data_IF_927245670762
#
_entry.id   IF_927245670762
#
_cell.length_a   1.000
_cell.length_b   1.000
_cell.length_c   1.000
_cell.angle_alpha   90.00
_cell.angle_beta   90.00
_cell.angle_gamma   90.00
#
_symmetry.space_group_name_H-M   'P 1'
#
loop_
_entity.id
_entity.type
_entity.pdbx_description
1 polymer ?
#
# COMPACT_ATOMS: atom_id res chain seq x y z
N UNK A 1 42.68 -2.02 23.18
CA UNK A 1 42.07 -1.09 23.10
C UNK A 1 41.37 -0.05 22.10
N UNK A 2 40.49 0.63 21.22
CA UNK A 2 39.98 1.22 19.95
C UNK A 2 40.18 -0.17 18.84
N UNK A 3 39.33 -0.73 18.32
CA UNK A 3 37.68 -0.14 17.77
C UNK A 3 37.96 1.18 16.38
N UNK A 4 37.56 -0.07 15.36
CA UNK A 4 36.66 0.50 14.93
C UNK A 4 36.46 -0.57 13.58
N UNK A 5 34.94 -0.39 13.25
CA UNK A 5 34.67 -1.93 11.94
C UNK A 5 33.75 -0.60 11.33
N UNK A 6 34.43 -1.13 10.02
CA UNK A 6 34.13 -0.31 9.10
C UNK A 6 32.90 -1.09 8.08
N UNK A 7 32.10 -0.97 8.64
CA UNK A 7 30.53 -1.70 7.85
C UNK A 7 30.90 -1.27 6.43
N UNK A 8 31.11 -1.79 5.49
CA UNK A 8 31.35 -2.00 4.09
C UNK A 8 29.17 -1.86 3.72
N UNK A 9 28.63 -1.04 3.37
CA UNK A 9 27.66 -1.39 2.86
C UNK A 9 28.10 -2.00 1.23
N UNK A 10 27.53 -3.24 1.43
CA UNK A 10 27.32 -3.82 0.18
C UNK A 10 26.02 -3.71 -0.31
N UNK A 11 26.05 -1.63 -1.38
CA UNK A 11 25.31 -2.45 -2.01
C UNK A 11 25.11 -3.36 -2.82
N UNK A 12 24.38 -4.06 -2.86
CA UNK A 12 23.71 -5.66 -3.89
C UNK A 12 23.20 -4.53 -5.07
N UNK A 13 24.02 -4.15 -6.07
CA UNK A 13 23.56 -4.14 -7.64
C UNK A 13 23.34 -5.31 -8.28
N UNK A 14 21.91 -5.75 -8.44
CA UNK A 14 21.56 -6.77 -8.79
C UNK A 14 21.61 -6.18 -10.46
N UNK A 15 22.42 -7.41 -11.03
CA UNK A 15 22.44 -6.94 -12.40
C UNK A 15 21.48 -7.06 -12.87
N UNK A 16 21.12 -6.21 -13.96
CA UNK A 16 19.58 -5.48 -14.48
C UNK A 16 18.93 -7.03 -15.47
N UNK A 17 19.71 -7.76 -15.51
CA UNK A 17 19.49 -9.33 -16.59
C UNK A 17 19.73 -10.35 -15.79
N UNK A 18 19.72 -10.13 -13.96
CA UNK A 18 19.94 -11.44 -13.53
C UNK A 18 18.89 -12.09 -13.63
N UNK A 19 19.21 -13.67 -13.73
CA UNK A 19 18.68 -14.71 -14.39
C UNK A 19 17.37 -14.95 -13.39
N UNK A 20 16.00 -14.82 -13.07
CA UNK A 20 14.84 -15.19 -11.98
C UNK A 20 15.07 -16.44 -11.60
N UNK A 21 15.20 -17.06 -11.01
CA UNK A 21 15.31 -18.71 -10.57
C UNK A 21 13.84 -19.40 -11.36
N UNK A 22 13.98 -20.14 -11.87
CA UNK A 22 12.65 -20.87 -12.21
C UNK A 22 11.45 -20.98 -11.61
N UNK A 23 11.57 -21.06 -10.42
CA UNK A 23 10.59 -20.98 -9.60
C UNK A 23 9.88 -19.54 -9.07
N UNK A 24 10.80 -19.01 -9.78
CA UNK A 24 9.98 -17.29 -9.56
C UNK A 24 10.22 -16.96 -10.63
N UNK A 25 10.25 -17.67 -11.51
CA UNK A 25 9.28 -17.08 -13.45
C UNK A 25 8.12 -16.64 -13.06
N UNK A 26 7.04 -16.56 -12.61
CA UNK A 26 5.78 -16.35 -12.33
C UNK A 26 5.67 -14.58 -12.09
N UNK A 27 6.85 -14.19 -11.39
CA UNK A 27 6.76 -12.93 -11.12
C UNK A 27 7.22 -11.87 -12.53
N UNK A 28 7.74 -12.43 -13.41
CA UNK A 28 7.70 -12.23 -14.71
C UNK A 28 6.59 -11.86 -15.69
N UNK A 29 5.15 -12.60 -15.22
CA UNK A 29 3.92 -12.91 -15.72
C UNK A 29 3.40 -11.11 -15.65
N UNK A 30 2.83 -10.58 -16.53
CA UNK A 30 2.23 -9.36 -16.65
C UNK A 30 1.33 -9.52 -15.65
N UNK A 31 1.24 -8.81 -14.60
CA UNK A 31 -0.07 -8.54 -13.64
C UNK A 31 -1.19 -8.06 -14.27
N UNK A 32 -2.40 -8.47 -14.35
CA UNK A 32 -3.51 -7.65 -14.99
C UNK A 32 -3.95 -6.38 -14.43
N UNK A 33 -3.57 -5.56 -14.93
CA UNK A 33 -3.70 -4.13 -14.10
C UNK A 33 -5.26 -3.96 -14.27
N UNK A 34 -5.34 -4.44 -13.08
CA UNK A 34 -6.76 -4.04 -12.47
C UNK A 34 -6.76 -2.46 -11.78
N UNK A 35 -7.97 -1.23 -12.33
CA UNK A 35 -7.84 -0.21 -11.26
C UNK A 35 -7.73 -0.49 -9.70
N UNK A 36 -6.90 0.62 -9.09
CA UNK A 36 -7.09 0.12 -7.59
C UNK A 36 -8.09 0.85 -6.93
N UNK A 37 -8.96 1.44 -8.17
CA UNK A 37 -10.41 2.03 -7.57
C UNK A 37 -11.75 2.60 -8.50
N UNK A 38 -12.66 1.87 -8.52
CA UNK A 38 -13.86 1.98 -9.21
C UNK A 38 -14.04 3.76 -9.71
N UNK A 39 -14.25 4.03 -10.77
CA UNK A 39 -15.26 5.18 -11.33
C UNK A 39 -15.69 5.81 -10.14
N UNK A 40 -16.44 5.40 -9.05
CA UNK A 40 -17.18 6.07 -8.01
C UNK A 40 -16.15 6.47 -7.10
N UNK A 41 -14.59 6.46 -7.23
CA UNK A 41 -14.20 6.37 -5.76
C UNK A 41 -13.42 5.26 -4.95
N UNK A 42 -14.46 4.75 -4.94
CA UNK A 42 -14.17 3.44 -3.94
C UNK A 42 -13.13 2.55 -4.25
N UNK A 43 -12.06 1.92 -3.35
CA UNK A 43 -11.53 1.05 -3.77
C UNK A 43 -11.86 -0.45 -4.26
N UNK A 44 -11.44 -0.92 -5.60
CA UNK A 44 -11.64 -1.84 -6.12
C UNK A 44 -11.39 -2.95 -4.75
N UNK A 45 -11.88 -3.45 -4.60
CA UNK A 45 -11.83 -4.53 -3.45
C UNK A 45 -11.75 -6.09 -3.62
N UNK A 46 -11.91 -6.15 -5.18
CA UNK A 46 -11.14 -7.29 -6.38
C UNK A 46 -9.74 -7.52 -6.37
N UNK A 47 -9.58 -6.41 -6.41
CA UNK A 47 -7.69 -6.47 -6.36
C UNK A 47 -7.32 -6.99 -5.27
N UNK A 48 -6.55 -8.80 -5.79
CA UNK A 48 -6.14 -9.42 -4.61
C UNK A 48 -4.94 -8.57 -3.54
N UNK A 49 -4.02 -7.55 -4.23
CA UNK A 49 -3.68 -6.59 -3.83
C UNK A 49 -3.87 -6.01 -2.23
N UNK A 50 -5.22 -5.60 -2.74
CA UNK A 50 -5.53 -4.39 -2.22
C UNK A 50 -6.76 -5.14 -1.05
N UNK A 51 -7.19 -6.25 -1.50
CA UNK A 51 -8.34 -6.98 -0.44
C UNK A 51 -7.28 -7.37 0.59
N UNK A 52 -6.16 -7.97 0.64
CA UNK A 52 -5.39 -7.73 2.12
C UNK A 52 -4.95 -7.15 2.45
N UNK A 53 -4.91 -5.95 1.79
CA UNK A 53 -4.64 -4.43 2.66
C UNK A 53 -5.69 -3.63 3.59
N UNK A 54 -7.03 -4.09 3.13
CA UNK A 54 -8.03 -3.71 3.93
C UNK A 54 -8.77 -5.18 4.74
N UNK A 55 -7.83 -6.50 4.69
CA UNK A 55 -8.30 -7.31 5.70
C UNK A 55 -8.71 -6.83 6.95
N UNK A 56 -7.78 -6.22 7.65
CA UNK A 56 -8.14 -5.67 8.89
C UNK A 56 -9.69 -5.80 9.60
N UNK A 57 -9.77 -6.02 11.18
CA UNK A 57 -11.06 -5.44 11.49
C UNK A 57 -11.39 -4.21 11.13
N UNK A 58 -10.59 -3.22 11.09
CA UNK A 58 -11.18 -1.65 11.06
C UNK A 58 -11.04 -1.17 9.02
N UNK A 59 -11.09 -2.23 8.11
CA UNK A 59 -10.66 -1.81 6.90
C UNK A 59 -11.72 -1.37 6.52
N UNK A 60 -12.90 -1.60 6.79
CA UNK A 60 -13.72 -0.60 6.22
C UNK A 60 -13.85 0.47 6.83
N UNK A 61 -13.46 1.39 7.50
CA UNK A 61 -13.12 2.37 7.99
C UNK A 61 -12.14 3.58 6.96
N UNK A 62 -11.20 2.84 6.68
CA UNK A 62 -10.19 2.83 5.76
C UNK A 62 -10.93 2.78 4.08
N UNK A 63 -11.79 2.45 4.03
CA UNK A 63 -12.37 1.96 2.55
C UNK A 63 -13.32 3.26 2.58
N UNK A 64 -13.68 3.91 3.60
CA UNK A 64 -14.64 4.81 3.49
C UNK A 64 -13.99 6.29 3.89
N UNK A 65 -12.39 6.01 4.12
CA UNK A 65 -11.87 7.62 4.32
C UNK A 65 -11.03 7.51 2.93
N UNK A 66 -10.51 6.27 2.15
CA UNK A 66 -9.82 6.63 0.81
C UNK A 66 -11.57 6.88 -0.02
N UNK A 67 -12.56 6.45 -0.14
CA UNK A 67 -13.52 7.31 -0.80
C UNK A 67 -13.64 8.71 -0.79
N UNK A 68 -13.91 9.21 0.64
CA UNK A 68 -13.83 10.65 0.93
C UNK A 68 -12.47 10.93 0.02
N UNK A 69 -11.36 10.70 0.53
CA UNK A 69 -10.00 11.24 -0.14
C UNK A 69 -10.20 11.43 -1.57
N UNK A 70 -11.29 10.36 -2.76
CA UNK A 70 -10.28 10.27 -3.97
C UNK A 70 -11.80 10.97 -4.47
N UNK A 71 -12.75 11.36 -3.58
CA UNK A 71 -13.82 12.77 -3.99
C UNK A 71 -13.41 13.86 -3.87
N UNK A 72 -12.06 14.09 -2.87
CA UNK A 72 -12.25 15.63 -2.43
C UNK A 72 -11.60 16.32 -3.42
N UNK A 73 -11.61 17.89 -3.56
CA UNK A 73 -11.29 18.79 -4.55
C UNK A 73 -10.62 19.57 -2.91
N UNK A 74 -10.87 19.60 -1.79
CA UNK A 74 -10.16 20.82 -1.48
C UNK A 74 -8.86 21.28 -1.39
N UNK A 75 -8.22 21.75 -0.73
CA UNK A 75 -6.72 22.12 -0.62
C UNK A 75 -6.99 22.59 0.82
N UNK A 76 -5.59 21.52 1.36
CA UNK A 76 -5.31 20.06 0.77
C UNK A 76 -6.31 18.94 0.45
N UNK A 77 -5.82 18.04 -0.57
CA UNK A 77 -6.78 16.97 -0.76
C UNK A 77 -7.10 16.48 0.69
N UNK A 78 -8.61 16.53 0.79
CA UNK A 78 -9.24 15.60 2.12
C UNK A 78 -9.10 15.96 3.01
N UNK A 79 -8.74 17.62 3.32
CA UNK A 79 -9.21 18.22 4.37
C UNK A 79 -10.54 17.84 4.76
N UNK A 80 -11.50 17.87 4.37
CA UNK A 80 -13.05 17.88 4.64
C UNK A 80 -12.65 15.89 5.28
N UNK A 81 -12.24 15.22 5.09
CA UNK A 81 -12.19 13.76 5.26
C UNK A 81 -11.70 13.57 6.46
N UNK A 82 -11.16 14.36 7.85
CA UNK A 82 -10.30 14.33 8.88
C UNK A 82 -10.99 13.17 9.61
N UNK A 83 -12.68 13.15 9.63
CA UNK A 83 -13.66 12.39 10.54
C UNK A 83 -13.08 10.95 10.44
N UNK A 84 -12.91 10.43 9.27
CA UNK A 84 -13.13 9.24 8.48
C UNK A 84 -11.76 8.67 8.87
N UNK A 85 -11.09 9.59 8.47
CA UNK A 85 -9.46 9.03 9.14
C UNK A 85 -9.33 8.78 10.87
N UNK A 86 -9.72 9.77 11.35
CA UNK A 86 -9.68 9.53 12.65
C UNK A 86 -10.68 8.17 13.28
N UNK A 87 -11.82 8.32 12.72
CA UNK A 87 -12.08 6.97 13.38
C UNK A 87 -11.89 5.78 13.06
N UNK A 88 -10.98 5.75 11.48
CA UNK A 88 -10.02 4.71 11.64
C UNK A 88 -8.68 4.04 12.11
N UNK A 89 -8.55 5.40 12.97
CA UNK A 89 -7.09 5.07 13.41
C UNK A 89 -7.49 4.80 14.80
N UNK A 90 -8.30 5.57 15.49
CA UNK A 90 -9.54 4.98 16.46
C UNK A 90 -9.54 3.59 16.69
N UNK A 91 -10.02 3.02 15.64
CA UNK A 91 -10.73 1.60 15.68
C UNK A 91 -9.32 0.84 15.20
N UNK A 92 -7.98 1.32 14.67
CA UNK A 92 -6.51 0.27 14.57
C UNK A 92 -6.43 0.52 16.31
N UNK A 93 -5.75 1.46 17.01
CA UNK A 93 -5.27 1.81 18.32
C UNK A 93 -6.44 1.24 19.70
N UNK A 94 -7.76 0.96 19.53
CA UNK A 94 -8.29 0.36 20.10
C UNK A 94 -8.43 -1.33 19.88
N UNK A 95 -7.77 -1.99 20.13
CA UNK A 95 -7.36 -3.81 20.49
C UNK A 95 -8.86 -4.26 20.07
#
# INVERSE_FOLDING_TARGET
MATTSTSELIFLKAPKDAAIPAHLAYLKEPIEQFPSYLPDGRINTKCPCLESAFAHRCGYLMREAIACFNHSKSDPRGAECESQFVQHALCIDNK
#
